data_IF_179392661346
#
_entry.id   IF_179392661346
#
_cell.length_a   1.000
_cell.length_b   1.000
_cell.length_c   1.000
_cell.angle_alpha   90.00
_cell.angle_beta   90.00
_cell.angle_gamma   90.00
#
_symmetry.space_group_name_H-M   'P 1'
#
loop_
_entity.id
_entity.type
_entity.pdbx_description
1 polymer ?
#
# COMPACT_ATOMS: atom_id res chain seq x y z
N UNK A 1 -27.85 6.34 -0.63
CA UNK A 1 -27.29 7.20 0.02
C UNK A 1 -27.32 6.91 1.69
N UNK A 2 -26.44 7.58 2.30
CA UNK A 2 -26.04 6.47 3.42
C UNK A 2 -27.07 7.34 4.31
N UNK A 3 -27.96 6.95 5.36
CA UNK A 3 -28.48 7.86 6.04
C UNK A 3 -28.16 8.34 7.47
N UNK A 4 -27.48 9.24 7.64
CA UNK A 4 -26.56 9.68 8.71
C UNK A 4 -25.75 10.80 8.25
N UNK A 5 -24.82 11.20 9.64
CA UNK A 5 -24.14 12.50 9.63
C UNK A 5 -22.83 11.78 8.82
N UNK A 6 -22.53 12.23 7.26
CA UNK A 6 -21.69 12.34 6.47
C UNK A 6 -19.96 11.72 6.95
N UNK A 7 -19.73 12.54 8.27
CA UNK A 7 -18.62 12.30 8.76
C UNK A 7 -18.58 11.09 9.47
N UNK A 8 -19.50 10.76 10.18
CA UNK A 8 -19.39 9.36 10.76
C UNK A 8 -19.41 8.14 10.05
N UNK A 9 -19.99 8.33 9.04
CA UNK A 9 -19.51 7.29 7.91
C UNK A 9 -18.56 6.83 6.95
N UNK A 10 -17.83 8.61 7.01
CA UNK A 10 -16.32 8.30 6.34
C UNK A 10 -15.37 7.79 7.61
N UNK A 11 -15.65 8.03 8.78
CA UNK A 11 -15.10 7.49 9.92
C UNK A 11 -15.05 5.92 10.13
N UNK A 12 -16.17 5.52 10.10
CA UNK A 12 -16.53 3.85 10.49
C UNK A 12 -15.88 3.61 9.48
N UNK A 13 -16.49 3.70 7.82
CA UNK A 13 -15.53 3.05 6.73
C UNK A 13 -14.31 3.15 6.79
N UNK A 14 -13.56 4.39 7.62
CA UNK A 14 -11.90 4.16 7.50
C UNK A 14 -11.49 3.43 8.31
N UNK A 15 -12.33 3.24 9.80
CA UNK A 15 -12.30 2.40 10.59
C UNK A 15 -12.00 1.04 10.29
N UNK A 16 -12.96 0.49 10.00
CA UNK A 16 -13.09 -0.89 9.21
C UNK A 16 -12.18 -1.38 8.18
N UNK A 17 -11.83 -0.28 7.19
CA UNK A 17 -10.34 -0.42 6.26
C UNK A 17 -9.37 -0.70 7.02
N UNK A 18 -9.33 -0.01 7.87
CA UNK A 18 -7.85 -0.14 9.07
C UNK A 18 -7.79 -1.19 9.80
N UNK A 19 -8.48 -1.85 9.69
CA UNK A 19 -8.71 -2.69 11.22
C UNK A 19 -8.40 -3.86 10.35
N UNK A 20 -9.18 -4.34 9.21
CA UNK A 20 -9.44 -5.46 8.30
C UNK A 20 -7.76 -5.75 7.10
N UNK A 21 -6.85 -4.24 7.14
CA UNK A 21 -5.91 -4.53 6.73
C UNK A 21 -4.82 -4.55 7.61
N UNK A 22 -4.78 -4.11 9.11
CA UNK A 22 -3.84 -4.60 9.86
C UNK A 22 -4.06 -5.98 10.76
N UNK A 23 -5.21 -7.00 10.08
CA UNK A 23 -5.02 -8.14 10.22
C UNK A 23 -4.33 -8.87 9.56
N UNK A 24 -4.01 -8.43 8.55
CA UNK A 24 -2.98 -9.44 7.30
C UNK A 24 -1.40 -9.01 7.74
N UNK A 25 -1.38 -8.49 8.79
CA UNK A 25 -0.18 -7.88 9.47
C UNK A 25 0.81 -7.68 8.76
N UNK A 26 0.34 -6.18 7.97
CA UNK A 26 1.90 -5.86 7.20
C UNK A 26 3.01 -4.66 7.69
N UNK A 27 4.12 -5.17 6.89
CA UNK A 27 5.02 -4.62 7.61
C UNK A 27 5.18 -2.69 7.62
N UNK A 28 4.48 -2.54 6.13
CA UNK A 28 4.42 -0.91 5.53
C UNK A 28 3.23 -0.92 4.79
N UNK A 29 2.46 0.58 4.34
CA UNK A 29 2.17 0.80 3.49
C UNK A 29 2.10 2.07 2.46
N UNK A 30 2.59 1.88 1.34
CA UNK A 30 2.55 3.48 1.05
C UNK A 30 1.50 4.34 0.77
N UNK A 31 1.33 5.46 1.23
CA UNK A 31 0.50 6.47 0.62
C UNK A 31 0.26 6.57 -0.24
N UNK A 32 -0.99 6.03 -1.17
CA UNK A 32 -1.57 6.61 -2.50
C UNK A 32 -2.38 7.84 -2.93
N UNK A 33 -2.62 8.30 -3.75
CA UNK A 33 -3.24 9.36 -4.32
C UNK A 33 -5.12 9.43 -3.15
N UNK A 34 -5.52 7.96 -3.24
CA UNK A 34 -6.67 7.71 -3.08
C UNK A 34 -7.14 7.31 -1.38
N UNK A 35 -5.81 7.78 -0.47
CA UNK A 35 -5.38 7.77 0.97
C UNK A 35 -6.00 9.22 1.22
N UNK A 36 -5.60 10.18 0.83
CA UNK A 36 -5.33 11.80 0.88
C UNK A 36 -6.42 12.38 0.60
N UNK A 37 -7.50 12.01 -0.04
CA UNK A 37 -8.61 12.49 -0.52
C UNK A 37 -9.89 13.02 0.29
N UNK A 38 -9.70 12.64 1.63
CA UNK A 38 -10.17 13.45 2.97
C UNK A 38 -8.87 14.39 3.51
N UNK A 39 -8.07 14.83 3.18
CA UNK A 39 -6.91 15.58 3.77
C UNK A 39 -6.09 14.45 4.68
N UNK A 40 -4.46 15.05 4.33
CA UNK A 40 -3.39 14.31 5.15
C UNK A 40 -3.99 14.63 6.30
N UNK A 41 -4.48 15.26 7.70
CA UNK A 41 -4.50 15.45 8.86
C UNK A 41 -5.44 14.44 9.29
N UNK A 42 -6.85 13.66 8.27
CA UNK A 42 -7.52 12.71 8.52
C UNK A 42 -6.92 11.32 8.44
N UNK A 43 -6.10 11.54 7.77
CA UNK A 43 -4.95 10.35 7.24
C UNK A 43 -3.98 10.12 8.48
N UNK A 44 -3.66 11.02 8.99
CA UNK A 44 -2.73 10.73 10.26
C UNK A 44 -3.31 10.57 11.41
N UNK A 45 -4.53 11.06 11.70
CA UNK A 45 -5.57 10.87 12.45
C UNK A 45 -5.74 9.07 12.62
N UNK A 46 -6.19 8.33 11.35
CA UNK A 46 -5.85 7.14 11.12
C UNK A 46 -4.91 6.39 11.45
N UNK A 47 -3.63 6.92 11.10
CA UNK A 47 -2.58 6.36 11.36
C UNK A 47 -2.48 6.33 12.96
N UNK A 48 -2.38 7.46 13.77
CA UNK A 48 -1.87 7.34 15.30
C UNK A 48 -3.18 6.52 15.96
N UNK A 49 -4.52 6.48 15.22
CA UNK A 49 -5.49 5.61 15.95
C UNK A 49 -5.25 3.92 15.98
N UNK A 50 -4.64 3.85 14.94
CA UNK A 50 -4.93 2.34 14.62
C UNK A 50 -3.35 1.96 14.84
N UNK A 51 -2.06 2.33 14.42
CA UNK A 51 -0.78 2.28 14.42
C UNK A 51 -0.59 2.38 12.83
N UNK A 52 -1.24 2.35 11.97
CA UNK A 52 -0.65 2.26 10.37
C UNK A 52 0.51 2.50 10.33
N UNK A 53 1.53 1.17 9.75
CA UNK A 53 2.27 2.01 8.82
C UNK A 53 2.57 2.39 7.81
N UNK A 54 2.61 3.55 7.27
CA UNK A 54 2.57 4.22 6.15
C UNK A 54 3.68 5.22 5.92
N UNK A 55 3.86 4.89 4.86
CA UNK A 55 4.86 5.90 4.14
C UNK A 55 4.98 6.42 3.46
N UNK A 56 5.52 7.74 3.07
CA UNK A 56 5.62 8.38 1.62
C UNK A 56 6.90 9.04 1.75
N UNK A 57 7.83 9.07 0.50
CA UNK A 57 8.81 9.69 0.29
C UNK A 57 8.70 11.58 -0.17
N UNK A 58 7.35 11.52 -1.06
CA UNK A 58 7.37 12.76 -1.50
C UNK A 58 5.78 13.64 -1.36
N UNK A 59 5.32 13.37 -0.61
CA UNK A 59 4.42 14.14 0.26
C UNK A 59 4.98 15.03 1.23
N UNK A 60 4.70 16.15 1.07
CA UNK A 60 5.43 17.66 2.08
C UNK A 60 3.68 18.62 2.13
N UNK A 61 3.94 18.63 3.39
CA UNK A 61 3.22 20.41 4.21
C UNK A 61 4.28 21.34 3.41
N UNK A 62 2.81 22.68 3.52
CA UNK A 62 3.72 23.74 3.29
C UNK A 62 4.91 24.25 3.85
N UNK A 63 4.99 23.72 5.30
CA UNK A 63 6.06 24.10 5.84
C UNK A 63 7.28 23.14 5.46
N UNK A 64 7.28 22.72 3.92
CA UNK A 64 8.10 21.44 3.89
C UNK A 64 8.42 20.26 5.34
N UNK A 65 7.64 20.33 5.57
CA UNK A 65 8.08 18.94 6.81
C UNK A 65 7.10 17.39 6.22
N UNK A 66 7.77 16.59 6.28
CA UNK A 66 7.17 15.21 5.68
C UNK A 66 6.04 14.72 6.85
N UNK A 67 5.16 14.59 6.26
CA UNK A 67 4.01 14.22 7.34
C UNK A 67 3.97 13.00 7.71
N UNK A 68 4.49 11.90 6.81
CA UNK A 68 5.04 10.63 6.81
C UNK A 68 6.35 10.22 7.14
N UNK A 69 6.77 8.99 7.44
CA UNK A 69 8.07 8.47 7.42
C UNK A 69 8.36 8.20 5.96
N UNK A 70 9.19 8.68 5.53
CA UNK A 70 9.89 8.51 4.43
C UNK A 70 10.08 7.36 3.68
N UNK A 71 11.03 6.34 4.83
CA UNK A 71 11.17 4.94 4.58
C UNK A 71 10.85 4.26 5.81
N UNK A 72 11.16 2.69 5.68
CA UNK A 72 11.17 2.20 6.39
C UNK A 72 12.35 0.72 6.31
N UNK A 73 13.05 0.23 7.41
CA UNK A 73 13.73 -0.55 6.79
C UNK A 73 13.13 -1.86 8.13
N UNK A 74 13.48 -2.87 7.09
CA UNK A 74 12.60 -4.00 7.74
C UNK A 74 14.38 -5.49 7.97
N UNK A 75 14.30 -6.17 8.87
CA UNK A 75 15.24 -6.89 8.56
C UNK A 75 14.54 -8.12 8.37
N UNK A 76 14.96 -8.75 7.26
CA UNK A 76 14.66 -10.19 6.30
C UNK A 76 15.90 -10.72 6.63
N UNK A 77 15.71 -11.95 7.90
CA UNK A 77 16.84 -13.11 7.67
C UNK A 77 17.90 -12.17 7.65
N UNK A 78 18.34 -11.25 8.54
CA UNK A 78 19.39 -10.67 8.90
C UNK A 78 20.22 -9.85 7.31
N UNK A 79 18.89 -9.29 6.74
CA UNK A 79 19.02 -8.36 5.31
C UNK A 79 18.51 -7.08 5.69
N UNK A 80 18.95 -6.37 5.07
CA UNK A 80 17.95 -4.77 5.57
C UNK A 80 17.49 -4.74 4.79
N UNK A 81 15.87 -4.51 4.50
CA UNK A 81 15.21 -4.32 3.64
C UNK A 81 14.42 -3.06 3.50
N UNK A 82 15.27 -1.44 3.13
CA UNK A 82 15.00 -0.41 2.71
C UNK A 82 13.04 -0.68 1.85
N UNK A 83 12.17 0.16 2.55
CA UNK A 83 10.83 0.08 2.01
C UNK A 83 10.50 2.32 1.83
N UNK A 84 10.36 2.36 0.29
CA UNK A 84 9.76 3.82 0.40
C UNK A 84 8.76 3.96 -0.31
N UNK A 85 8.00 4.97 -0.10
CA UNK A 85 6.67 5.54 -0.39
C UNK A 85 6.71 6.27 -1.80
N UNK A 86 6.15 6.44 -2.94
CA UNK A 86 5.86 7.20 -3.73
C UNK A 86 4.83 7.80 -4.66
N UNK A 87 3.98 8.75 -4.21
CA UNK A 87 2.67 8.93 -4.69
C UNK A 87 3.01 10.13 -5.97
N UNK A 88 1.95 9.76 -6.67
CA UNK A 88 1.58 10.91 -7.84
C UNK A 88 1.45 11.84 -7.60
N UNK A 89 1.91 12.78 -8.46
CA UNK A 89 1.78 14.43 -7.99
C UNK A 89 0.82 14.87 -9.15
N UNK A 90 -0.14 15.82 -8.17
CA UNK A 90 -1.43 16.01 -8.78
C UNK A 90 -1.17 17.74 -8.43
N UNK A 91 -0.89 18.63 -9.07
CA UNK A 91 -0.17 20.09 -7.97
C UNK A 91 -1.79 20.81 -8.14
N UNK A 92 -2.57 20.67 -8.62
CA UNK A 92 -3.84 21.56 -8.82
C UNK A 92 -4.85 21.32 -7.42
N UNK A 93 -4.74 19.82 -7.39
CA UNK A 93 -5.46 19.10 -6.11
C UNK A 93 -5.20 18.91 -4.61
N UNK A 94 -3.14 18.77 -4.93
CA UNK A 94 -2.56 18.89 -3.97
C UNK A 94 -2.66 20.26 -3.25
N UNK A 95 -2.82 21.35 -4.19
CA UNK A 95 -2.88 22.44 -3.18
C UNK A 95 -4.27 22.97 -2.52
N UNK A 96 -5.03 22.42 -3.15
CA UNK A 96 -6.87 22.21 -1.97
C UNK A 96 -6.39 21.66 -0.86
N UNK A 97 -5.31 20.21 -1.00
CA UNK A 97 -5.72 19.69 0.29
C UNK A 97 -4.42 20.55 1.37
N UNK A 98 -3.82 21.52 0.87
CA UNK A 98 -2.96 21.92 1.71
C UNK A 98 -1.41 21.00 1.55
N UNK A 99 -1.28 20.33 0.64
CA UNK A 99 0.27 19.97 0.79
C UNK A 99 0.87 20.17 -0.65
N UNK A 100 2.13 19.72 -0.93
CA UNK A 100 2.50 19.47 -2.09
C UNK A 100 3.18 17.81 -1.88
N UNK A 101 2.97 17.31 -3.37
CA UNK A 101 3.53 16.09 -3.97
C UNK A 101 4.42 16.35 -4.75
N UNK A 102 5.68 15.79 -4.59
CA UNK A 102 7.11 16.52 -5.06
C UNK A 102 7.53 15.92 -5.94
N UNK A 103 8.09 15.98 -7.00
CA UNK A 103 8.63 15.24 -8.48
C UNK A 103 9.46 13.78 -7.68
N UNK A 104 8.83 12.93 -8.23
CA UNK A 104 8.94 11.33 -7.50
C UNK A 104 10.46 11.30 -7.58
N UNK A 105 11.18 11.30 -9.08
CA UNK A 105 12.58 11.49 -9.12
C UNK A 105 13.53 11.16 -8.09
N UNK A 106 13.54 12.72 -7.60
CA UNK A 106 14.12 13.89 -7.48
C UNK A 106 14.09 13.00 -5.69
N UNK A 107 12.52 13.04 -5.50
CA UNK A 107 12.40 12.25 -3.89
C UNK A 107 13.20 11.18 -3.49
N UNK A 108 12.76 10.00 -4.59
CA UNK A 108 13.54 8.52 -4.41
C UNK A 108 14.66 9.05 -3.96
N UNK A 109 15.70 9.58 -5.01
CA UNK A 109 17.07 9.57 -5.34
C UNK A 109 17.56 10.18 -3.41
N UNK A 110 16.59 11.33 -3.40
CA UNK A 110 17.09 12.37 -1.57
C UNK A 110 16.62 10.79 -0.67
N UNK A 111 15.69 9.90 -0.67
CA UNK A 111 15.18 9.06 0.12
C UNK A 111 16.32 7.63 -0.03
N UNK A 112 16.64 7.24 -1.40
CA UNK A 112 17.95 6.44 -1.47
C UNK A 112 19.11 6.55 -0.52
N UNK A 113 19.68 8.22 -0.65
CA UNK A 113 20.87 8.82 -0.02
C UNK A 113 20.52 8.66 1.44
N UNK A 114 19.13 8.46 2.03
CA UNK A 114 19.32 7.56 3.27
C UNK A 114 19.29 6.62 3.95
N UNK A 115 18.95 5.86 2.99
CA UNK A 115 18.65 4.79 3.17
C UNK A 115 20.38 3.57 2.40
N UNK A 116 21.30 4.79 2.77
CA UNK A 116 22.91 3.90 2.05
C UNK A 116 22.86 2.49 3.02
N UNK A 117 23.23 1.64 2.50
CA UNK A 117 23.55 0.39 3.04
C UNK A 117 22.52 -0.23 3.57
N UNK A 118 21.56 -0.36 2.96
CA UNK A 118 20.30 -1.32 2.85
C UNK A 118 21.11 -2.45 1.64
N UNK A 119 20.88 -4.04 2.20
CA UNK A 119 20.84 -4.84 1.30
C UNK A 119 19.80 -4.52 0.09
N UNK A 120 18.51 -3.88 0.47
CA UNK A 120 17.71 -4.17 -0.84
C UNK A 120 16.69 -3.14 -0.69
N UNK A 121 16.58 -2.13 -1.57
CA UNK A 121 15.21 -1.41 -1.64
C UNK A 121 14.16 -1.35 -2.19
N UNK A 122 12.90 -1.47 -1.94
CA UNK A 122 11.75 -2.44 -2.52
C UNK A 122 11.01 -0.32 -2.66
N UNK A 123 10.45 -0.10 -3.44
CA UNK A 123 9.46 0.99 -3.82
C UNK A 123 8.04 0.88 -3.75
N UNK A 124 7.56 1.29 -2.70
CA UNK A 124 5.57 0.97 -2.93
C UNK A 124 5.34 2.30 -3.89
N UNK A 125 4.74 2.30 -5.20
CA UNK A 125 4.36 3.34 -6.19
C UNK A 125 2.95 3.40 -6.32
N UNK A 126 2.38 4.35 -6.69
CA UNK A 126 1.44 4.67 -6.76
C UNK A 126 1.08 6.01 -7.84
N UNK A 127 2.59 5.18 -8.77
CA UNK A 127 2.66 6.34 -10.01
C UNK A 127 1.98 5.98 -11.29
N UNK A 128 1.88 4.67 -11.20
CA UNK A 128 1.03 4.02 -12.71
C UNK A 128 2.00 3.31 -13.32
N UNK A 129 1.80 2.69 -14.17
CA UNK A 129 2.78 1.43 -15.03
C UNK A 129 3.63 2.15 -15.69
N UNK A 130 3.59 3.24 -16.52
CA UNK A 130 4.63 4.01 -17.63
C UNK A 130 5.48 4.81 -16.76
N UNK A 131 5.30 5.81 -15.74
CA UNK A 131 6.17 6.34 -14.87
C UNK A 131 7.00 5.51 -13.60
N UNK A 132 6.23 4.00 -13.15
CA UNK A 132 7.33 2.93 -12.87
C UNK A 132 8.49 2.41 -14.13
N UNK A 133 8.21 2.53 -14.99
CA UNK A 133 9.00 2.37 -15.68
C UNK A 133 10.13 3.32 -16.03
N UNK A 134 9.45 4.37 -16.19
CA UNK A 134 11.07 5.70 -16.28
C UNK A 134 11.68 6.15 -14.66
N UNK A 135 11.01 5.34 -13.73
CA UNK A 135 11.60 5.18 -12.18
C UNK A 135 12.82 4.04 -12.05
N UNK A 136 12.46 3.28 -13.06
CA UNK A 136 13.46 1.78 -13.25
C UNK A 136 14.49 2.70 -13.76
N UNK A 137 14.09 3.14 -14.77
CA UNK A 137 15.51 3.57 -15.82
C UNK A 137 16.25 4.89 -15.32
N UNK A 138 16.24 5.95 -14.52
CA UNK A 138 16.14 6.83 -13.97
C UNK A 138 16.61 6.73 -12.93
N UNK A 139 16.56 6.29 -11.63
CA UNK A 139 17.10 6.14 -10.28
C UNK A 139 17.39 5.09 -10.43
N UNK A 140 18.51 4.60 -10.27
CA UNK A 140 19.71 3.23 -10.26
C UNK A 140 19.59 3.16 -8.50
N UNK A 141 19.18 1.99 -8.30
CA UNK A 141 19.14 1.34 -6.48
C UNK A 141 18.05 1.80 -5.91
N UNK A 142 17.12 1.25 -7.05
CA UNK A 142 15.58 0.55 -6.47
C UNK A 142 15.82 -1.15 -7.20
N UNK A 143 15.64 -1.85 -6.34
CA UNK A 143 15.86 -3.05 -6.53
C UNK A 143 14.84 -3.77 -7.13
N UNK A 144 13.41 -3.58 -6.43
CA UNK A 144 12.22 -4.17 -6.45
C UNK A 144 11.18 -2.96 -6.79
N UNK A 145 10.02 -2.67 -7.54
CA UNK A 145 8.54 -1.49 -7.62
C UNK A 145 8.02 -2.45 -7.61
N UNK A 146 6.84 -2.60 -6.60
CA UNK A 146 5.54 -2.44 -6.46
C UNK A 146 4.38 -1.83 -6.49
N UNK A 147 3.94 -1.74 -7.77
CA UNK A 147 3.30 -0.64 -8.58
C UNK A 147 2.16 -0.81 -8.26
N UNK A 148 1.36 0.00 -8.52
CA UNK A 148 0.02 0.43 -8.18
C UNK A 148 -0.77 1.74 -9.18
N UNK A 149 -2.13 2.57 -8.40
CA UNK A 149 -2.24 3.82 -9.00
C UNK A 149 -2.49 3.45 -10.60
N UNK A 150 -2.81 4.55 -11.04
CA UNK A 150 -3.16 4.37 -12.28
C UNK A 150 -2.87 3.42 -13.29
N UNK A 151 -4.13 3.21 -13.95
CA UNK A 151 -3.55 1.90 -15.23
C UNK A 151 -3.56 0.56 -14.45
N UNK A 152 -4.50 -0.51 -14.89
CA UNK A 152 -4.71 -1.45 -14.49
C UNK A 152 -4.01 -2.14 -15.40
N UNK A 153 -2.85 -2.37 -15.32
CA UNK A 153 -1.52 -3.86 -15.84
C UNK A 153 -1.38 -4.90 -15.02
N UNK A 154 -2.63 -5.64 -15.01
CA UNK A 154 -2.03 -7.06 -14.81
C UNK A 154 -0.29 -7.40 -15.33
N UNK A 155 0.47 -8.14 -14.27
CA UNK A 155 1.55 -8.28 -15.17
C UNK A 155 1.72 -9.86 -14.31
N UNK A 156 1.56 -10.89 -15.39
CA UNK A 156 1.24 -12.46 -15.02
C UNK A 156 2.69 -12.86 -14.86
N UNK A 157 3.80 -12.10 -15.18
CA UNK A 157 5.40 -11.80 -14.73
C UNK A 157 5.76 -10.97 -14.23
N UNK A 158 7.03 -10.47 -13.38
CA UNK A 158 7.47 -9.09 -12.96
C UNK A 158 7.98 -8.25 -14.43
N UNK A 159 7.79 -7.20 -14.62
CA UNK A 159 8.90 -7.09 -15.68
C UNK A 159 10.22 -6.56 -15.18
N UNK A 160 10.70 -6.21 -16.09
CA UNK A 160 12.49 -5.57 -16.10
C UNK A 160 12.85 -4.73 -16.36
N UNK A 161 13.89 -3.60 -15.55
CA UNK A 161 14.18 -2.69 -16.11
C UNK A 161 15.56 -2.50 -15.66
N UNK A 162 16.75 -2.77 -16.55
CA UNK A 162 17.91 -3.42 -16.10
C UNK A 162 17.86 -4.32 -15.25
N UNK A 163 18.60 -3.79 -13.86
CA UNK A 163 18.56 -4.23 -12.57
C UNK A 163 17.55 -4.58 -11.72
N UNK A 164 16.25 -3.63 -12.09
CA UNK A 164 14.61 -3.29 -11.21
C UNK A 164 13.90 -4.30 -11.89
N UNK A 165 13.25 -5.10 -10.63
CA UNK A 165 11.80 -5.70 -10.90
C UNK A 165 10.88 -4.98 -10.85
N UNK A 166 9.59 -5.04 -11.67
CA UNK A 166 8.56 -4.40 -11.58
C UNK A 166 7.17 -5.19 -11.59
N UNK A 167 6.61 -5.33 -9.93
CA UNK A 167 5.64 -6.13 -10.24
C UNK A 167 4.20 -5.34 -9.76
N UNK A 168 3.53 -5.77 -10.37
CA UNK A 168 1.91 -5.56 -10.19
C UNK A 168 0.34 -6.35 -10.34
N UNK A 169 -0.02 -6.16 -8.76
CA UNK A 169 -1.10 -6.84 -8.61
C UNK A 169 -2.42 -6.04 -9.27
N UNK A 170 -3.53 -6.77 -8.68
CA UNK A 170 -5.04 -6.02 -9.23
C UNK A 170 -5.47 -5.64 -8.31
N UNK A 171 -6.41 -5.12 -8.53
CA UNK A 171 -7.27 -3.95 -7.71
C UNK A 171 -8.14 -4.53 -6.64
N UNK A 172 -8.81 -3.95 -5.34
CA UNK A 172 -9.75 -4.49 -4.70
C UNK A 172 -9.55 -6.02 -3.85
N UNK A 173 -8.07 -6.28 -3.98
CA UNK A 173 -7.89 -7.37 -3.00
C UNK A 173 -8.17 -8.84 -4.30
N UNK A 174 -8.07 -8.54 -5.45
CA UNK A 174 -8.30 -10.03 -6.34
C UNK A 174 -7.53 -10.86 -6.67
N UNK A 175 -6.26 -9.99 -6.07
CA UNK A 175 -4.99 -10.79 -6.62
C UNK A 175 -4.33 -10.67 -5.42
N UNK A 176 -3.26 -10.95 -4.55
CA UNK A 176 -2.06 -11.39 -3.83
C UNK A 176 -0.40 -11.46 -4.86
N UNK A 177 0.11 -10.79 -5.00
CA UNK A 177 1.38 -10.97 -5.86
C UNK A 177 2.20 -11.71 -4.61
N UNK A 178 3.13 -12.47 -4.88
CA UNK A 178 4.07 -13.09 -4.15
C UNK A 178 5.34 -13.13 -5.07
N UNK A 179 6.62 -12.56 -4.69
CA UNK A 179 8.07 -12.72 -5.24
C UNK A 179 8.69 -13.17 -4.21
N UNK A 180 9.09 -15.02 -4.97
CA UNK A 180 10.18 -15.21 -3.52
C UNK A 180 11.30 -15.08 -4.25
N UNK A 181 12.33 -14.57 -3.67
CA UNK A 181 13.69 -14.16 -3.78
C UNK A 181 14.97 -15.20 -3.18
N UNK A 182 14.66 -16.16 -3.80
CA UNK A 182 15.21 -17.43 -3.62
C UNK A 182 16.62 -17.39 -3.92
N UNK A 183 17.99 -17.17 -3.39
CA UNK A 183 19.45 -17.97 -3.83
C UNK A 183 19.89 -16.53 -4.70
N UNK A 184 19.26 -15.53 -4.53
CA UNK A 184 20.05 -13.65 -5.38
C UNK A 184 21.31 -13.90 -4.20
N UNK A 185 22.59 -14.03 -4.84
CA UNK A 185 23.63 -13.62 -4.28
C UNK A 185 23.57 -12.12 -4.08
N UNK A 186 23.50 -11.46 -2.97
CA UNK A 186 22.93 -9.85 -2.76
C UNK A 186 24.62 -9.46 -2.66
N UNK A 187 25.86 -10.08 -2.61
CA UNK A 187 27.22 -9.79 -2.80
C UNK A 187 27.77 -10.00 -4.64
N UNK A 188 27.91 -8.82 -4.97
CA UNK A 188 28.63 -9.01 -6.20
C UNK A 188 28.06 -8.54 -7.35
N UNK A 189 26.83 -7.65 -6.88
CA UNK A 189 25.75 -7.17 -8.29
C UNK A 189 25.10 -8.12 -8.40
N UNK A 190 23.65 -7.05 -8.24
CA UNK A 190 22.61 -7.56 -8.10
C UNK A 190 22.06 -8.24 -9.01
N UNK A 191 21.85 -9.15 -9.18
CA UNK A 191 21.12 -9.92 -10.56
C UNK A 191 19.93 -11.44 -9.54
N UNK A 192 18.38 -11.01 -9.79
CA UNK A 192 17.51 -11.65 -9.42
C UNK A 192 17.05 -13.12 -10.23
N UNK A 193 17.94 -13.98 -9.90
CA UNK A 193 17.28 -15.03 -10.72
C UNK A 193 15.51 -15.17 -10.68
N UNK A 194 14.90 -14.91 -11.77
CA UNK A 194 13.18 -15.17 -11.21
C UNK A 194 13.02 -16.07 -11.53
N UNK A 195 13.23 -17.38 -10.86
CA UNK A 195 12.35 -18.81 -11.19
C UNK A 195 11.02 -18.07 -11.96
N UNK A 196 10.53 -19.10 -12.71
CA UNK A 196 9.09 -18.58 -13.33
C UNK A 196 8.46 -19.48 -12.33
N UNK A 197 7.60 -18.33 -11.77
CA UNK A 197 6.88 -18.86 -10.53
C UNK A 197 5.07 -18.96 -11.34
N UNK A 198 4.34 -19.75 -11.33
CA UNK A 198 3.41 -20.35 -11.67
C UNK A 198 2.76 -19.26 -10.83
N UNK A 199 1.61 -18.50 -11.17
CA UNK A 199 0.35 -17.60 -10.70
C UNK A 199 -0.56 -18.92 -10.55
N UNK A 200 -0.14 -19.42 -9.29
CA UNK A 200 -1.04 -20.75 -8.91
C UNK A 200 -2.06 -19.45 -8.59
N UNK A 201 -3.12 -19.58 -9.51
CA UNK A 201 -4.17 -18.52 -9.47
C UNK A 201 -4.87 -18.24 -7.94
N UNK A 202 -4.97 -17.97 -7.37
CA UNK A 202 -5.77 -17.43 -5.54
C UNK A 202 -7.05 -17.70 -6.02
N UNK A 203 -7.31 -17.17 -7.50
CA UNK A 203 -9.08 -17.73 -7.88
C UNK A 203 -9.77 -18.77 -6.83
N UNK A 204 -8.74 -19.75 -7.05
CA UNK A 204 -9.95 -20.82 -6.50
C UNK A 204 -10.11 -20.74 -4.53
N UNK A 205 -8.96 -19.84 -3.98
CA UNK A 205 -9.52 -19.28 -2.73
C UNK A 205 -10.19 -18.35 -2.56
N UNK A 206 -9.89 -17.13 -3.13
CA UNK A 206 -10.73 -15.88 -3.31
C UNK A 206 -12.00 -16.05 -3.19
N UNK A 207 -12.34 -17.19 -4.40
CA UNK A 207 -13.79 -17.72 -4.67
C UNK A 207 -14.16 -18.15 -3.48
N UNK A 208 -13.36 -18.96 -2.52
CA UNK A 208 -13.78 -19.83 -1.55
C UNK A 208 -14.36 -18.81 -0.60
N UNK A 209 -13.29 -17.54 -0.63
CA UNK A 209 -13.64 -16.75 0.89
C UNK A 209 -14.80 -16.13 0.24
N UNK A 210 -14.79 -15.04 -0.89
CA UNK A 210 -15.73 -14.56 -1.20
C UNK A 210 -17.56 -15.23 -1.10
N UNK A 211 -17.44 -16.55 -1.58
CA UNK A 211 -18.67 -17.33 -1.06
C UNK A 211 -19.26 -17.79 0.47
N UNK A 212 -18.12 -17.82 1.49
CA UNK A 212 -18.17 -17.89 2.62
C UNK A 212 -18.61 -16.18 3.00
N UNK A 213 -18.07 -15.31 2.27
CA UNK A 213 -18.33 -13.86 2.54
C UNK A 213 -20.30 -13.66 2.25
N UNK A 214 -20.18 -14.17 0.94
CA UNK A 214 -21.77 -14.19 0.31
C UNK A 214 -22.84 -14.95 1.32
N UNK A 215 -22.27 -16.37 2.21
CA UNK A 215 -22.89 -16.96 2.90
C UNK A 215 -23.34 -16.19 4.20
N UNK A 216 -22.59 -15.39 4.60
CA UNK A 216 -22.41 -14.37 5.77
C UNK A 216 -23.62 -13.72 5.61
N UNK A 217 -23.56 -12.78 4.30
CA UNK A 217 -23.86 -11.86 3.96
C UNK A 217 -26.10 -12.66 3.89
N UNK A 218 -26.12 -13.54 3.66
CA UNK A 218 -27.51 -14.66 3.69
C UNK A 218 -28.37 -14.71 4.80
N UNK A 219 -27.17 -15.02 5.76
CA UNK A 219 -28.02 -15.09 7.24
C UNK A 219 -28.72 -13.57 7.48
N UNK A 220 -29.78 -13.78 7.73
CA UNK A 220 -30.84 -12.65 7.64
C UNK A 220 -30.15 -12.21 9.03
N UNK A 221 -30.17 -10.56 9.37
CA UNK A 221 -30.07 -9.58 9.62
C UNK A 221 -31.14 -9.58 11.17
N UNK A 222 -30.52 -9.98 12.29
CA UNK A 222 -30.84 -10.16 13.42
C UNK A 222 -32.01 -9.44 13.44
N UNK A 223 -33.31 -10.16 14.05
CA UNK A 223 -34.96 -9.00 13.76
C UNK A 223 -34.78 -7.82 14.51
N UNK A 224 -35.16 -7.41 14.60
CA UNK A 224 -35.34 -6.09 15.60
C UNK A 224 -35.51 -6.33 17.04
N UNK A 225 -36.23 -7.28 16.99
CA UNK A 225 -36.39 -7.70 18.61
C UNK A 225 -35.19 -8.89 19.59
N UNK A 226 -34.71 -9.48 18.47
CA UNK A 226 -33.29 -9.66 19.28
C UNK A 226 -32.29 -8.67 19.53
N UNK A 227 -32.12 -7.79 18.63
CA UNK A 227 -31.48 -6.24 18.89
C UNK A 227 -31.80 -5.82 20.09
N UNK A 228 -32.73 -5.98 20.35
CA UNK A 228 -33.61 -5.35 21.53
C UNK A 228 -33.10 -6.31 22.83
N UNK A 229 -33.65 -7.86 22.42
CA UNK A 229 -33.05 -7.94 23.58
C UNK A 229 -31.70 -8.59 24.04
N UNK A 230 -30.43 -8.49 23.20
CA UNK A 230 -29.10 -8.00 23.07
C UNK A 230 -29.04 -6.80 24.53
N UNK A 231 -29.36 -5.77 23.68
CA UNK A 231 -29.94 -4.65 24.53
C UNK A 231 -29.67 -4.52 25.97
N UNK A 232 -30.78 -5.10 25.95
CA UNK A 232 -31.54 -5.52 28.05
C UNK A 232 -30.29 -6.29 28.25
N UNK A 233 -29.71 -7.19 28.22
CA UNK A 233 -28.87 -7.88 28.86
C UNK A 233 -27.33 -7.82 29.61
N UNK A 234 -27.30 -6.07 28.92
CA UNK A 234 -26.27 -5.70 29.50
C UNK A 234 -26.44 -4.13 30.73
N UNK A 235 -26.90 -4.42 31.97
CA UNK A 235 -26.97 -3.77 33.01
C UNK A 235 -25.90 -3.84 33.61
N UNK A 236 -24.99 -3.00 33.50
CA UNK A 236 -23.92 -2.61 34.72
C UNK A 236 -23.73 -1.14 35.00
#
# INVERSE_FOLDING_TARGET
MPVGDERQWLESRAALIADSLLKMKPDVFGVGRKDIVNGVPFLLGLMDKYDLPLISSNIVLDNGKHPFPRAKIIDWRGKKVAVIGLTYPMPERDRSLGIRVEGWEESARRTLDLVKGADIVVALSDLGFDDEHELARRVPGINIIIGGGQGQRLLPDPSRVGDTLILRASDRGRQIGELNIAGASLSGGWRLPVAPYQVDSTRAELEKARLALDAEKKKPSPSSAEVERLGKGVEI
#
